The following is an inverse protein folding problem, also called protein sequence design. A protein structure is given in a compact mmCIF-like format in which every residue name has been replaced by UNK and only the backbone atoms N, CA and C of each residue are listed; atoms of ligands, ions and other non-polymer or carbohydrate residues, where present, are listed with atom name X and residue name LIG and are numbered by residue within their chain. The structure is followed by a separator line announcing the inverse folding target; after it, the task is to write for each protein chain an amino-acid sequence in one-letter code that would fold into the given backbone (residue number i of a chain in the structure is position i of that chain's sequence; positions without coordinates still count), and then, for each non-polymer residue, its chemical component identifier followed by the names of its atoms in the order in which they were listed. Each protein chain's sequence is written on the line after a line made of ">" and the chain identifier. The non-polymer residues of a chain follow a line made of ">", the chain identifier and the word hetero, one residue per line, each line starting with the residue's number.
data_IF_452228155839
#
_entry.id   IF_452228155839
#
_cell.length_a   1.000
_cell.length_b   1.000
_cell.length_c   1.000
_cell.angle_alpha   90.00
_cell.angle_beta   90.00
_cell.angle_gamma   90.00
#
_symmetry.space_group_name_H-M   'P 1'
#
loop_
_entity.id
_entity.type
_entity.pdbx_description
1 polymer ?
#
# COMPACT_ATOMS: atom_id res chain seq x y z
N UNK A 1 19.86 -38.15 24.85
CA UNK A 1 19.55 -38.85 24.44
C UNK A 1 18.11 -38.49 23.97
N UNK A 2 17.05 -38.12 25.06
CA UNK A 2 15.63 -37.91 25.17
C UNK A 2 15.35 -37.00 24.10
N UNK A 3 15.96 -35.87 24.47
CA UNK A 3 15.12 -34.52 23.64
C UNK A 3 15.24 -35.38 21.73
N UNK A 4 16.15 -35.06 21.10
CA UNK A 4 16.19 -36.13 19.81
C UNK A 4 14.81 -36.94 19.73
N UNK A 5 15.02 -37.60 20.60
CA UNK A 5 13.21 -38.39 20.24
C UNK A 5 11.61 -37.75 19.99
N UNK A 6 11.68 -36.53 20.90
CA UNK A 6 10.66 -35.88 20.37
C UNK A 6 10.28 -35.00 19.40
N UNK A 7 11.25 -34.53 18.59
CA UNK A 7 11.59 -34.00 17.51
C UNK A 7 10.61 -34.63 15.94
N UNK A 8 11.06 -35.79 16.57
CA UNK A 8 10.90 -37.34 15.85
C UNK A 8 9.56 -38.02 15.94
N UNK A 9 8.64 -37.65 16.74
CA UNK A 9 7.73 -37.94 16.85
C UNK A 9 6.38 -37.40 16.95
N UNK A 10 6.61 -36.32 16.22
CA UNK A 10 5.92 -35.83 15.28
C UNK A 10 6.01 -36.41 14.05
N UNK A 11 5.51 -37.22 13.28
CA UNK A 11 6.05 -38.19 12.32
C UNK A 11 6.46 -37.16 10.92
N UNK A 12 7.48 -37.43 10.23
CA UNK A 12 7.86 -37.03 9.15
C UNK A 12 6.12 -36.92 8.33
N UNK A 13 6.00 -38.02 8.09
CA UNK A 13 4.67 -37.73 7.49
C UNK A 13 3.72 -37.20 8.07
N UNK A 14 3.56 -36.68 8.94
CA UNK A 14 2.06 -35.35 9.75
C UNK A 14 3.09 -34.17 9.05
N UNK A 15 4.16 -33.79 9.10
CA UNK A 15 4.81 -32.36 8.81
C UNK A 15 4.38 -32.27 7.55
N UNK A 16 4.71 -33.54 6.54
CA UNK A 16 4.58 -33.22 5.27
C UNK A 16 2.88 -33.13 4.55
N UNK A 17 2.10 -34.04 5.86
CA UNK A 17 0.26 -33.60 5.32
C UNK A 17 -0.15 -32.00 5.45
N UNK A 18 0.79 -32.19 6.50
CA UNK A 18 0.44 -30.43 7.17
C UNK A 18 0.89 -29.54 5.84
N UNK A 19 1.96 -29.54 5.87
CA UNK A 19 2.37 -28.94 4.26
C UNK A 19 2.06 -28.91 3.32
N UNK A 20 1.26 -30.35 2.74
CA UNK A 20 0.74 -29.90 1.65
C UNK A 20 -0.81 -29.89 1.78
N UNK A 21 -2.00 -29.77 2.95
CA UNK A 21 -2.72 -29.06 3.03
C UNK A 21 -2.69 -27.48 3.21
N UNK A 22 -1.55 -26.98 3.87
CA UNK A 22 -1.17 -25.34 3.59
C UNK A 22 -0.73 -25.25 2.14
N UNK A 23 -0.17 -25.79 1.63
CA UNK A 23 0.00 -25.44 -0.06
C UNK A 23 -1.51 -25.53 -0.51
N UNK A 24 -2.48 -26.61 -0.50
CA UNK A 24 -3.52 -26.45 -1.31
C UNK A 24 -4.61 -25.47 -1.01
N UNK A 25 -4.71 -25.20 0.42
CA UNK A 25 -5.08 -23.89 0.64
C UNK A 25 -4.62 -22.70 0.41
N UNK A 26 -3.22 -22.30 0.24
CA UNK A 26 -2.84 -21.00 -0.34
C UNK A 26 -3.23 -21.13 -1.13
N UNK A 27 -3.30 -22.35 -2.16
CA UNK A 27 -3.74 -22.08 -3.68
C UNK A 27 -5.06 -21.75 -3.73
N UNK A 28 -6.25 -22.35 -3.31
CA UNK A 28 -7.63 -21.88 -3.01
C UNK A 28 -7.58 -20.44 -2.62
N UNK A 29 -6.86 -19.96 -1.65
CA UNK A 29 -6.81 -18.38 -1.22
C UNK A 29 -6.42 -17.67 -2.40
N UNK A 30 -5.22 -17.87 -3.36
CA UNK A 30 -4.99 -17.48 -4.16
C UNK A 30 -6.00 -17.05 -5.40
N UNK A 31 -6.42 -18.41 -5.85
CA UNK A 31 -7.33 -18.72 -6.91
C UNK A 31 -8.80 -17.62 -6.12
N UNK A 32 -9.14 -17.75 -5.34
CA UNK A 32 -10.19 -16.77 -4.49
C UNK A 32 -10.12 -15.20 -4.79
N UNK A 33 -9.14 -14.98 -4.43
CA UNK A 33 -8.22 -13.54 -4.51
C UNK A 33 -8.38 -13.00 -6.26
N UNK A 34 -8.14 -13.74 -6.68
CA UNK A 34 -8.23 -13.34 -8.40
C UNK A 34 -9.76 -13.24 -8.60
N UNK A 35 -10.27 -14.43 -7.96
CA UNK A 35 -11.96 -14.42 -8.87
C UNK A 35 -12.57 -12.87 -8.08
N UNK A 36 -12.57 -12.95 -6.65
CA UNK A 36 -13.13 -11.35 -6.30
C UNK A 36 -12.23 -9.50 -6.94
N UNK A 37 -11.28 -10.14 -7.12
CA UNK A 37 -10.55 -8.88 -8.15
C UNK A 37 -11.31 -8.85 -9.16
N UNK A 38 -11.36 -9.99 -10.23
CA UNK A 38 -12.21 -9.93 -11.33
C UNK A 38 -13.37 -9.35 -11.47
N UNK A 39 -14.36 -9.98 -10.37
CA UNK A 39 -15.56 -9.57 -10.02
C UNK A 39 -15.79 -8.23 -9.77
N UNK A 40 -14.82 -7.51 -8.79
CA UNK A 40 -14.80 -5.87 -8.59
C UNK A 40 -14.71 -5.20 -9.83
N UNK A 41 -13.55 -5.49 -10.91
CA UNK A 41 -13.75 -5.11 -11.98
C UNK A 41 -14.90 -5.12 -12.93
N UNK A 42 -15.23 -5.98 -12.90
CA UNK A 42 -16.76 -6.63 -13.45
C UNK A 42 -17.74 -5.61 -13.44
N UNK A 43 -17.96 -5.68 -11.81
CA UNK A 43 -18.89 -4.83 -11.10
C UNK A 43 -18.63 -3.43 -11.17
N UNK A 44 -17.66 -2.16 -11.46
CA UNK A 44 -16.94 -1.52 -11.89
C UNK A 44 -17.63 -0.83 -12.96
N UNK A 45 -17.27 -2.04 -14.29
CA UNK A 45 -17.41 -1.91 -15.74
C UNK A 45 -19.00 -2.16 -15.91
N UNK A 46 -19.67 -3.22 -15.40
CA UNK A 46 -20.59 -2.50 -15.55
C UNK A 46 -21.78 -1.38 -15.24
N UNK A 47 -21.19 -1.17 -13.63
CA UNK A 47 -21.91 0.18 -13.24
C UNK A 47 -21.20 1.45 -14.20
N UNK A 48 -19.95 1.50 -14.76
CA UNK A 48 -19.94 2.42 -15.72
C UNK A 48 -20.67 2.48 -17.35
N UNK A 49 -21.03 1.30 -17.97
CA UNK A 49 -21.80 1.07 -18.74
C UNK A 49 -23.12 1.19 -18.21
N UNK A 50 -24.01 1.30 -17.42
CA UNK A 50 -25.28 1.47 -16.88
C UNK A 50 -25.39 3.36 -16.57
N UNK A 51 -24.19 4.25 -16.18
CA UNK A 51 -24.11 5.51 -16.16
C UNK A 51 -24.34 5.88 -17.63
N UNK A 52 -23.23 5.58 -18.53
CA UNK A 52 -22.98 5.58 -19.87
C UNK A 52 -24.29 5.75 -20.58
N UNK A 53 -25.48 4.92 -20.65
CA UNK A 53 -26.87 4.61 -20.59
C UNK A 53 -27.67 5.65 -20.19
N UNK A 54 -27.41 5.92 -18.70
CA UNK A 54 -28.19 7.07 -18.05
C UNK A 54 -27.54 8.67 -18.61
N UNK A 55 -27.04 8.25 -19.16
CA UNK A 55 -26.41 9.92 -19.57
C UNK A 55 -25.33 10.85 -18.55
N UNK A 56 -25.42 9.81 -17.68
CA UNK A 56 -24.58 10.63 -16.29
C UNK A 56 -22.69 10.37 -16.85
N UNK A 57 -22.36 11.42 -17.12
CA UNK A 57 -21.28 11.27 -17.89
C UNK A 57 -20.11 11.58 -16.39
N UNK A 58 -20.55 11.93 -15.57
CA UNK A 58 -19.49 12.06 -14.45
C UNK A 58 -19.52 11.20 -13.62
N UNK A 59 -20.34 10.39 -13.50
CA UNK A 59 -20.33 8.90 -13.02
C UNK A 59 -19.24 7.81 -14.01
N UNK A 60 -19.77 8.00 -15.08
CA UNK A 60 -18.70 7.18 -16.48
C UNK A 60 -17.14 7.55 -15.97
N UNK A 61 -16.96 8.73 -16.07
CA UNK A 61 -15.47 9.59 -16.04
C UNK A 61 -14.78 8.98 -14.18
N UNK A 62 -15.79 9.10 -13.40
CA UNK A 62 -15.00 8.59 -12.46
C UNK A 62 -14.67 7.33 -12.08
N UNK A 63 -15.73 6.47 -12.53
CA UNK A 63 -15.95 5.06 -12.56
C UNK A 63 -14.31 4.34 -13.72
N UNK A 64 -14.24 5.07 -14.94
CA UNK A 64 -13.47 4.66 -15.81
C UNK A 64 -12.03 5.54 -15.25
N UNK A 65 -12.30 6.25 -14.06
CA UNK A 65 -10.77 6.76 -13.42
C UNK A 65 -10.29 5.50 -12.22
N UNK A 66 -11.33 5.12 -11.93
CA UNK A 66 -10.70 3.88 -10.97
C UNK A 66 -10.41 2.70 -11.59
N UNK A 67 -11.18 2.29 -12.78
CA UNK A 67 -10.53 1.24 -13.37
C UNK A 67 -9.12 1.49 -14.06
N UNK A 68 -8.96 2.43 -14.68
CA UNK A 68 -7.91 2.81 -15.17
C UNK A 68 -6.76 3.06 -13.58
N UNK A 69 -7.06 3.35 -12.68
CA UNK A 69 -6.76 3.68 -11.45
C UNK A 69 -5.05 2.94 -11.84
N UNK A 70 -4.25 2.75 -12.26
CA UNK A 70 -2.81 2.23 -11.99
C UNK A 70 -2.56 1.93 -10.42
N UNK A 71 -2.71 0.45 -10.31
CA UNK A 71 -2.15 0.22 -8.82
C UNK A 71 -0.33 0.13 -8.80
N UNK A 72 -0.18 1.38 -9.17
CA UNK A 72 1.44 1.62 -8.81
C UNK A 72 1.04 1.90 -7.19
N UNK A 73 1.81 0.95 -6.21
CA UNK A 73 1.81 1.61 -5.46
C UNK A 73 3.07 2.48 -5.04
N UNK A 74 3.20 3.75 -5.73
CA UNK A 74 4.35 4.53 -4.65
C UNK A 74 3.91 4.31 -2.78
N UNK A 75 4.28 3.14 -2.34
CA UNK A 75 4.89 3.00 -0.80
C UNK A 75 6.10 3.46 -1.13
N UNK A 76 6.38 4.38 -1.51
CA UNK A 76 7.94 4.89 -1.46
C UNK A 76 8.02 5.08 0.28
N UNK A 77 8.67 4.27 0.79
CA UNK A 77 8.97 3.89 2.20
C UNK A 77 9.17 5.28 2.69
N UNK A 78 8.81 5.82 3.78
CA UNK A 78 9.38 7.19 4.54
C UNK A 78 10.35 7.01 4.79
N UNK A 79 11.60 8.05 4.47
CA UNK A 79 12.96 7.72 4.61
C UNK A 79 13.78 8.64 5.88
N UNK A 80 14.65 7.90 6.75
CA UNK A 80 15.40 8.94 7.38
C UNK A 80 16.07 10.31 7.01
N UNK A 81 16.17 11.09 7.90
CA UNK A 81 17.41 12.06 7.24
C UNK A 81 18.72 10.98 6.49
N UNK A 82 18.88 10.28 7.14
CA UNK A 82 20.37 9.83 6.99
C UNK A 82 20.23 9.05 5.41
N UNK A 83 18.66 8.44 4.98
CA UNK A 83 18.41 7.78 3.67
C UNK A 83 17.57 6.45 4.48
N UNK A 84 17.86 6.00 5.43
CA UNK A 84 17.35 4.63 6.14
C UNK A 84 16.00 4.60 5.90
N UNK A 85 15.54 2.96 5.61
CA UNK A 85 13.89 3.14 5.72
C UNK A 85 13.36 2.95 6.60
N UNK A 86 12.42 3.91 6.84
CA UNK A 86 11.68 3.46 8.51
C UNK A 86 10.85 2.53 8.35
N UNK A 87 10.39 1.31 9.01
CA UNK A 87 9.24 0.81 8.92
C UNK A 87 8.48 0.56 10.05
N UNK A 88 8.98 0.84 11.18
CA UNK A 88 7.24 1.30 11.98
C UNK A 88 6.86 3.06 11.69
N UNK A 89 5.73 2.64 12.37
CA UNK A 89 4.37 3.36 12.13
C UNK A 89 5.19 5.29 12.74
N UNK A 90 5.01 4.38 14.16
CA UNK A 90 5.05 5.40 15.15
C UNK A 90 6.67 6.21 14.80
N UNK A 91 7.71 5.96 13.96
CA UNK A 91 8.72 6.59 14.30
C UNK A 91 8.53 7.38 12.63
N UNK A 92 7.92 6.60 11.55
CA UNK A 92 7.19 7.44 10.54
C UNK A 92 6.38 8.82 10.91
N UNK A 93 5.99 8.83 12.10
CA UNK A 93 5.09 9.55 12.72
C UNK A 93 5.76 10.93 12.80
N UNK A 94 6.84 10.83 13.71
CA UNK A 94 7.84 11.40 14.52
C UNK A 94 8.86 11.64 13.14
N UNK A 95 9.19 10.71 11.99
CA UNK A 95 10.35 11.55 11.19
C UNK A 95 9.03 12.75 9.66
N UNK A 96 8.02 12.58 10.05
CA UNK A 96 7.04 13.27 9.44
C UNK A 96 6.72 15.01 10.57
N UNK A 97 6.52 15.14 11.80
CA UNK A 97 6.75 16.08 12.69
C UNK A 97 8.10 16.88 12.64
N UNK A 98 9.24 16.11 12.97
CA UNK A 98 10.45 16.54 12.33
C UNK A 98 10.69 17.47 11.19
N UNK A 99 10.19 16.78 10.14
CA UNK A 99 10.06 17.12 8.74
C UNK A 99 9.44 18.38 8.78
N UNK A 100 7.88 18.71 8.70
CA UNK A 100 7.33 19.99 8.69
C UNK A 100 7.97 20.80 9.74
N UNK A 101 8.28 20.59 11.17
CA UNK A 101 8.87 21.40 11.54
C UNK A 101 9.90 22.26 11.21
N UNK A 102 10.85 21.21 10.54
CA UNK A 102 12.14 21.92 9.93
C UNK A 102 11.82 22.81 8.92
N UNK A 103 10.81 22.59 7.59
CA UNK A 103 10.36 23.21 6.58
C UNK A 103 9.73 24.55 7.10
N UNK A 104 9.19 24.38 8.12
CA UNK A 104 8.07 25.58 8.78
C UNK A 104 8.66 26.77 9.24
N UNK A 105 9.88 26.29 10.19
CA UNK A 105 11.02 26.76 10.84
C UNK A 105 11.92 27.24 10.30
N UNK A 106 12.73 26.76 9.16
CA UNK A 106 13.55 27.53 8.30
C UNK A 106 12.87 28.59 7.42
N UNK A 107 11.74 28.40 6.88
CA UNK A 107 10.99 30.06 6.60
C UNK A 107 11.10 30.97 7.66
N UNK A 108 10.64 30.68 8.90
CA UNK A 108 11.34 32.00 10.18
C UNK A 108 12.53 32.26 10.64
N UNK A 109 13.53 31.40 9.77
CA UNK A 109 14.71 32.33 9.86
C UNK A 109 15.35 33.04 8.66
N UNK A 110 14.75 32.90 7.68
CA UNK A 110 14.21 33.54 6.33
C UNK A 110 13.34 35.05 6.76
N UNK A 111 13.49 35.71 7.30
CA UNK A 111 12.99 37.44 7.36
C UNK A 111 11.93 37.14 6.14
N UNK A 112 10.89 38.04 6.36
CA UNK A 112 10.32 38.33 4.94
C UNK A 112 10.93 39.68 4.03
N UNK A 113 12.47 40.30 5.08
CA UNK A 113 12.54 41.24 3.93
C UNK A 113 13.67 40.95 3.00
N UNK A 114 14.02 39.38 2.75
CA UNK A 114 14.44 38.91 1.77
C UNK A 114 13.51 38.21 0.35
N UNK A 115 12.06 38.14 0.62
CA UNK A 115 11.06 38.11 -0.48
C UNK A 115 10.71 39.33 -0.82
N UNK A 116 11.01 40.56 -0.42
CA UNK A 116 10.62 41.53 -1.15
C UNK A 116 11.82 41.79 -1.51
N UNK A 117 13.45 41.91 -1.65
CA UNK A 117 14.47 41.71 -2.47
C UNK A 117 14.69 41.38 -3.82
N UNK A 118 14.33 39.87 -3.71
CA UNK A 118 14.53 39.15 -5.01
C UNK A 118 13.25 39.09 -6.13
N UNK A 119 12.47 40.06 -6.25
CA UNK A 119 11.67 40.61 -7.35
C UNK A 119 11.39 41.85 -7.78
N UNK A 120 12.54 42.32 -7.36
CA UNK A 120 12.78 43.90 -7.63
C UNK A 120 14.24 43.86 -8.90
N UNK A 121 14.68 42.74 -9.35
CA UNK A 121 15.61 43.00 -10.51
C UNK A 121 14.87 41.80 -11.92
#
# INVERSE_FOLDING_TARGET
>A
NKKTAINTRRTRAEKAKAQAEYTEVNKQVKRSIRTDKRKYVEDLAMMAEKAAREGNMRNVYDTTKKLAGNYRNPERPVKSKEGEVITNIENQRIRWVKHFKELLNRLALLNPRTFQQMLAY
#
